data_IF_199011702727
#
_entry.id   IF_199011702727
#
_cell.length_a   1.000
_cell.length_b   1.000
_cell.length_c   1.000
_cell.angle_alpha   90.00
_cell.angle_beta   90.00
_cell.angle_gamma   90.00
#
_symmetry.space_group_name_H-M   'P 1'
#
loop_
_entity.id
_entity.type
_entity.pdbx_description
1 polymer ?
#
# COMPACT_ATOMS: atom_id res chain seq x y z
N UNK A 1 9.75 14.23 11.04
CA UNK A 1 8.07 14.58 10.63
C UNK A 1 7.63 13.61 12.06
N UNK A 2 6.43 14.39 13.12
CA UNK A 2 5.94 13.35 14.27
C UNK A 2 4.73 13.10 13.98
N UNK A 3 4.39 11.83 14.46
CA UNK A 3 2.98 11.34 14.24
C UNK A 3 1.41 12.02 14.67
N UNK A 4 1.78 12.99 15.52
CA UNK A 4 0.68 13.46 15.74
C UNK A 4 0.62 14.91 14.92
N UNK A 5 1.77 15.18 14.04
CA UNK A 5 1.68 16.31 13.02
C UNK A 5 0.93 15.98 11.91
N UNK A 6 1.02 14.58 11.71
CA UNK A 6 0.13 13.97 10.29
C UNK A 6 -1.44 13.30 11.24
N UNK A 7 -1.82 13.73 11.97
CA UNK A 7 -3.21 13.51 12.70
C UNK A 7 -2.80 11.97 12.86
N UNK A 8 -2.35 11.40 13.43
CA UNK A 8 -2.39 9.62 13.96
C UNK A 8 -1.84 9.86 15.44
N UNK A 9 -1.66 9.04 16.19
CA UNK A 9 -1.85 8.86 17.44
C UNK A 9 -0.29 8.37 18.07
N UNK A 10 0.37 8.17 18.76
CA UNK A 10 1.76 8.44 19.10
C UNK A 10 2.10 7.52 20.07
N UNK A 11 0.91 6.65 19.76
CA UNK A 11 0.87 5.42 21.57
C UNK A 11 1.57 4.54 20.57
N UNK A 12 1.09 3.93 19.55
CA UNK A 12 1.87 2.59 18.42
C UNK A 12 3.30 3.22 18.12
N UNK A 13 3.05 1.86 17.60
CA UNK A 13 4.57 2.03 16.18
C UNK A 13 3.53 1.74 15.21
N UNK A 14 4.76 2.48 14.34
CA UNK A 14 3.83 2.89 12.95
C UNK A 14 5.39 2.30 11.78
N UNK A 15 4.84 1.26 10.83
CA UNK A 15 5.36 1.23 9.57
C UNK A 15 5.17 2.23 8.08
N UNK A 16 6.13 2.29 7.92
CA UNK A 16 6.53 2.92 6.28
C UNK A 16 6.50 2.06 4.96
N UNK A 17 6.02 2.42 4.15
CA UNK A 17 6.13 2.28 2.64
C UNK A 17 6.62 3.45 1.70
N UNK A 18 8.07 3.66 1.23
CA UNK A 18 8.88 4.70 0.25
C UNK A 18 8.44 4.14 -1.00
N UNK A 19 7.07 4.55 -1.89
CA UNK A 19 7.37 4.24 -3.39
C UNK A 19 7.99 4.15 -4.18
N UNK A 20 8.97 5.74 -4.05
CA UNK A 20 9.69 5.73 -5.17
C UNK A 20 11.18 5.03 -4.45
N UNK A 21 11.42 4.84 -3.74
CA UNK A 21 12.75 3.92 -3.74
C UNK A 21 12.24 2.69 -3.01
N UNK A 22 11.56 2.31 -3.49
CA UNK A 22 10.34 1.13 -3.17
C UNK A 22 10.96 0.13 -2.03
N UNK A 23 11.34 1.20 -1.00
CA UNK A 23 11.55 0.45 0.56
C UNK A 23 10.60 0.55 1.45
N UNK A 24 10.98 -0.53 2.26
CA UNK A 24 10.26 -0.51 3.55
C UNK A 24 11.14 0.61 4.60
N UNK A 25 10.33 1.19 5.61
CA UNK A 25 10.94 2.02 6.58
C UNK A 25 10.97 0.82 8.24
N UNK A 26 12.08 0.67 8.65
CA UNK A 26 11.96 -0.11 9.62
C UNK A 26 10.76 0.47 11.00
N UNK A 27 10.27 -0.13 11.57
CA UNK A 27 9.14 0.70 12.77
C UNK A 27 9.81 1.89 13.18
N UNK A 28 8.90 2.40 13.83
CA UNK A 28 9.34 3.63 14.16
C UNK A 28 7.93 4.30 15.07
N UNK A 29 8.19 4.79 16.02
CA UNK A 29 7.41 5.92 17.07
C UNK A 29 7.73 7.04 17.29
N UNK A 30 6.59 7.99 17.23
CA UNK A 30 6.58 9.03 17.63
C UNK A 30 6.94 9.91 16.58
N UNK A 31 7.96 9.90 15.77
CA UNK A 31 8.57 10.08 14.48
C UNK A 31 9.24 9.41 13.75
N UNK A 32 9.15 10.05 12.28
CA UNK A 32 10.23 9.55 11.06
C UNK A 32 10.92 10.64 10.91
N UNK A 33 12.09 10.44 10.54
CA UNK A 33 12.67 10.73 10.11
C UNK A 33 13.93 10.74 8.64
N UNK A 34 13.56 11.39 8.20
CA UNK A 34 14.07 11.04 6.18
C UNK A 34 15.11 12.03 5.45
N UNK A 35 16.38 11.93 5.03
CA UNK A 35 16.77 12.35 4.21
C UNK A 35 16.32 12.48 2.32
N UNK A 36 15.89 13.73 2.26
CA UNK A 36 15.63 14.53 1.02
C UNK A 36 16.25 15.23 0.54
N UNK A 37 17.12 14.80 -0.67
CA UNK A 37 18.21 15.81 -1.18
C UNK A 37 16.82 16.58 -2.15
N UNK A 38 18.01 17.61 -2.32
CA UNK A 38 17.64 19.12 -3.12
C UNK A 38 16.93 18.34 -4.08
N UNK A 39 15.11 18.94 -4.44
CA UNK A 39 14.57 19.23 -5.86
C UNK A 39 13.88 17.71 -5.61
N UNK A 40 13.65 17.14 -4.78
CA UNK A 40 13.45 15.26 -4.95
C UNK A 40 12.02 15.76 -3.78
N UNK A 41 11.26 14.10 -3.91
CA UNK A 41 10.39 14.11 -2.59
C UNK A 41 10.15 12.75 -2.54
N UNK A 42 9.38 12.27 -1.50
CA UNK A 42 9.07 10.92 -0.76
C UNK A 42 7.42 10.86 -0.94
N UNK A 43 7.29 9.54 -0.93
CA UNK A 43 5.71 9.47 -0.80
C UNK A 43 5.71 7.89 0.17
N UNK A 44 5.19 8.20 1.10
CA UNK A 44 5.03 7.29 2.08
C UNK A 44 4.06 6.88 2.76
N UNK A 45 3.70 5.47 2.51
CA UNK A 45 2.09 5.18 3.11
C UNK A 45 2.52 4.51 4.55
N UNK A 46 1.96 5.43 5.40
CA UNK A 46 2.30 5.33 6.70
C UNK A 46 1.13 4.13 7.58
N UNK A 47 0.90 3.24 8.41
CA UNK A 47 -0.06 2.35 9.19
C UNK A 47 0.82 1.86 10.60
N UNK A 48 -0.37 2.11 11.51
CA UNK A 48 -0.22 1.16 12.75
C UNK A 48 0.59 -0.07 12.45
N UNK A 49 1.77 -0.72 13.18
CA UNK A 49 1.76 -1.76 13.11
C UNK A 49 1.14 -2.89 13.57
N UNK A 50 0.85 -4.30 12.93
CA UNK A 50 0.51 -4.91 12.99
C UNK A 50 1.08 -6.41 13.58
N UNK A 51 0.49 -7.51 14.16
CA UNK A 51 0.97 -8.28 14.25
C UNK A 51 1.12 -9.36 13.06
N UNK A 52 -0.14 -9.41 12.16
CA UNK A 52 -0.27 -10.27 11.18
C UNK A 52 -0.20 -9.35 9.81
N UNK A 53 -0.02 -9.94 8.58
CA UNK A 53 0.47 -9.21 7.24
C UNK A 53 -0.75 -8.29 7.41
N UNK A 54 -0.06 -7.10 6.06
CA UNK A 54 -1.12 -6.13 6.05
C UNK A 54 -0.75 -5.06 4.83
N UNK A 55 -1.98 -4.74 4.59
CA UNK A 55 -1.16 -4.06 2.92
C UNK A 55 -0.74 -2.84 3.10
N UNK A 56 0.50 -2.31 2.96
CA UNK A 56 1.39 -0.84 2.65
C UNK A 56 0.90 -0.39 1.81
N UNK A 57 1.26 -0.61 0.79
CA UNK A 57 1.33 0.53 -0.54
C UNK A 57 0.65 -0.50 -2.07
N UNK A 58 -0.23 0.14 -3.20
CA UNK A 58 -0.18 -0.36 -4.38
C UNK A 58 0.76 0.44 -5.48
N UNK A 59 0.33 0.21 -6.45
CA UNK A 59 1.19 0.73 -7.66
C UNK A 59 0.91 1.63 -8.42
N UNK A 60 -0.87 2.27 -7.72
CA UNK A 60 -0.65 3.72 -7.81
C UNK A 60 0.04 4.62 -7.01
N UNK A 61 1.17 5.11 -7.66
CA UNK A 61 2.22 5.65 -7.65
C UNK A 61 2.14 6.69 -6.21
N UNK A 62 0.81 7.67 -6.27
CA UNK A 62 1.03 8.77 -4.70
C UNK A 62 -0.04 8.57 -3.83
N UNK A 63 -1.37 7.83 -4.20
CA UNK A 63 -2.48 7.15 -3.11
C UNK A 63 -2.54 6.01 -2.70
N UNK A 64 -1.64 5.09 -3.18
CA UNK A 64 -0.65 4.01 -2.71
C UNK A 64 -2.12 3.28 -1.52
N UNK A 65 -2.87 2.97 -2.30
CA UNK A 65 -3.82 2.29 -2.01
C UNK A 65 -5.43 3.35 -1.24
N UNK A 66 -5.30 4.36 -0.67
CA UNK A 66 -5.80 5.01 -0.21
C UNK A 66 -7.51 5.49 -0.70
N UNK A 67 -7.19 5.31 -2.51
CA UNK A 67 -8.57 5.56 -3.16
C UNK A 67 -8.96 4.50 -3.93
N UNK A 68 -8.58 3.48 -3.98
CA UNK A 68 -8.73 2.09 -4.49
C UNK A 68 -9.10 1.01 -3.48
N UNK A 69 -8.10 0.70 -2.66
CA UNK A 69 -8.55 -0.02 -1.84
C UNK A 69 -10.31 -0.13 -0.59
N UNK A 70 -11.04 -0.61 -1.10
CA UNK A 70 -12.23 -0.75 -0.83
C UNK A 70 -12.47 -1.29 0.70
N UNK A 71 -11.60 -2.71 0.70
CA UNK A 71 -11.30 -3.52 1.83
C UNK A 71 -10.08 -4.22 2.34
N UNK A 72 -9.97 -4.57 3.52
CA UNK A 72 -8.37 -5.34 3.93
C UNK A 72 -8.92 -6.26 4.89
N UNK A 73 -9.15 -7.63 4.87
CA UNK A 73 -9.22 -8.14 5.95
C UNK A 73 -7.88 -9.47 5.94
N UNK A 74 -7.71 -9.67 7.57
CA UNK A 74 -6.92 -10.85 7.74
C UNK A 74 -8.16 -11.85 8.77
N UNK A 75 -8.32 -12.73 8.09
CA UNK A 75 -8.78 -14.24 8.73
C UNK A 75 -7.97 -15.40 8.29
N UNK A 76 -7.85 -16.23 9.67
CA UNK A 76 -7.42 -17.56 9.56
C UNK A 76 -6.02 -17.87 8.66
N UNK A 77 -5.06 -17.13 8.73
CA UNK A 77 -3.93 -16.97 8.48
C UNK A 77 -3.85 -16.30 6.58
N UNK A 78 -4.66 -15.87 6.29
CA UNK A 78 -5.21 -15.23 4.97
C UNK A 78 -5.26 -13.58 4.86
N UNK A 79 -4.57 -13.28 3.69
CA UNK A 79 -4.71 -11.63 3.89
C UNK A 79 -5.79 -11.58 2.47
N UNK A 80 -6.84 -10.97 2.80
CA UNK A 80 -7.66 -10.54 1.49
C UNK A 80 -7.82 -9.08 1.57
N UNK A 81 -7.66 -8.77 0.35
CA UNK A 81 -8.11 -6.95 0.12
C UNK A 81 -9.08 -7.30 -1.35
N UNK A 82 -9.81 -6.13 -1.63
CA UNK A 82 -10.49 -5.86 -2.53
C UNK A 82 -10.40 -4.51 -3.09
N UNK A 83 -10.18 -4.23 -4.44
CA UNK A 83 -9.61 -2.97 -5.04
C UNK A 83 -10.58 -2.62 -5.91
N UNK A 84 -11.48 -1.07 -6.11
CA UNK A 84 -11.73 -0.77 -7.16
C UNK A 84 -10.79 -0.21 -8.37
N UNK A 85 -10.82 -0.77 -9.40
CA UNK A 85 -10.21 -0.37 -10.77
C UNK A 85 -10.95 -0.17 -11.31
N UNK A 86 -10.86 0.97 -11.98
CA UNK A 86 -11.34 2.47 -13.06
C UNK A 86 -10.21 1.78 -14.36
N UNK A 87 -10.67 0.91 -15.33
CA UNK A 87 -9.73 1.02 -16.70
C UNK A 87 -10.46 2.17 -17.49
N UNK A 88 -9.87 2.89 -17.76
CA UNK A 88 -9.96 4.13 -18.65
C UNK A 88 -8.85 3.61 -19.69
N UNK A 89 -9.62 3.07 -21.09
CA UNK A 89 -9.06 2.44 -22.09
C UNK A 89 -10.02 2.75 -23.01
N UNK A 90 -8.57 3.60 -24.09
CA UNK A 90 -8.43 3.96 -25.59
C UNK A 90 -7.33 3.01 -26.03
N UNK A 91 -7.59 1.63 -25.72
CA UNK A 91 -6.68 0.26 -26.37
C UNK A 91 -5.24 -0.18 -26.04
N UNK A 92 -5.72 -0.33 -24.59
CA UNK A 92 -4.52 -1.04 -23.56
C UNK A 92 -4.78 -2.28 -22.84
N UNK A 93 -3.88 -2.83 -22.41
CA UNK A 93 -3.87 -4.08 -21.34
C UNK A 93 -2.70 -3.33 -20.69
N UNK A 94 -3.71 -3.38 -19.41
CA UNK A 94 -3.10 -2.90 -17.85
C UNK A 94 -2.73 -3.42 -17.16
N UNK A 95 -1.85 -3.81 -16.69
CA UNK A 95 -1.22 -4.72 -15.33
C UNK A 95 -1.68 -4.01 -14.54
N UNK A 96 -3.03 -5.40 -13.52
CA UNK A 96 -3.49 -5.11 -12.13
C UNK A 96 -2.12 -4.55 -10.86
N UNK A 97 -2.59 -3.60 -10.33
CA UNK A 97 -1.91 -2.59 -9.61
C UNK A 97 -1.21 -3.33 -8.38
N UNK A 98 0.30 -3.65 -8.65
CA UNK A 98 1.46 -4.61 -7.97
C UNK A 98 0.97 -4.07 -6.29
N UNK A 99 0.91 -5.22 -5.46
CA UNK A 99 0.80 -5.14 -4.24
C UNK A 99 2.36 -4.76 -3.21
N UNK A 100 2.24 -3.85 -1.92
CA UNK A 100 3.19 -4.56 -1.08
C UNK A 100 2.46 -4.59 -0.15
N UNK A 101 3.27 -5.82 0.44
CA UNK A 101 2.90 -6.69 2.24
C UNK A 101 3.65 -6.53 3.00
N UNK A 102 3.50 -5.95 4.29
CA UNK A 102 4.37 -6.42 5.73
C UNK A 102 3.84 -7.93 6.14
N UNK A 103 4.93 -8.74 5.97
CA UNK A 103 5.03 -10.10 6.27
C UNK A 103 6.18 -9.66 8.19
N UNK A 104 5.15 -10.08 8.99
CA UNK A 104 5.85 -9.95 10.48
C UNK A 104 7.02 -10.93 10.58
N UNK A 105 6.89 -12.01 10.02
CA UNK A 105 7.99 -13.61 9.69
C UNK A 105 8.79 -13.67 9.80
N UNK A 106 8.77 -12.71 8.12
CA UNK A 106 9.85 -13.36 6.66
C UNK A 106 11.10 -11.90 6.69
N UNK A 107 10.71 -11.02 7.60
CA UNK A 107 11.30 -10.07 7.12
C UNK A 107 11.39 -9.20 5.60
N UNK A 108 10.32 -8.97 5.47
CA UNK A 108 9.72 -8.11 3.99
C UNK A 108 10.27 -8.83 2.97
N UNK A 109 8.66 -9.18 2.53
CA UNK A 109 8.75 -9.94 0.91
C UNK A 109 7.62 -8.52 0.04
N UNK A 110 8.24 -8.20 -0.56
CA UNK A 110 7.65 -7.28 -1.51
C UNK A 110 7.08 -8.21 -2.96
N UNK A 111 6.37 -8.85 -2.21
CA UNK A 111 5.71 -9.70 -3.53
C UNK A 111 5.13 -9.01 -4.10
N UNK A 112 5.15 -8.27 -5.41
CA UNK A 112 4.60 -8.21 -6.42
C UNK A 112 3.71 -9.18 -7.29
N UNK A 113 2.57 -9.23 -6.45
CA UNK A 113 1.66 -11.14 -6.82
C UNK A 113 1.43 -10.47 -7.86
N UNK A 114 2.12 -11.38 -8.89
CA UNK A 114 1.74 -11.44 -10.21
C UNK A 114 -0.16 -11.85 -10.18
N UNK A 115 -0.71 -11.14 -11.39
CA UNK A 115 -2.20 -11.21 -11.70
C UNK A 115 -2.47 -12.77 -11.54
N UNK A 116 -3.40 -12.92 -10.36
CA UNK A 116 -3.69 -13.94 -10.69
C UNK A 116 -5.18 -13.77 -11.35
N UNK A 117 -5.41 -14.52 -12.60
CA UNK A 117 -6.70 -14.48 -13.77
C UNK A 117 -7.94 -13.81 -12.85
N UNK A 118 -8.72 -12.47 -12.52
CA UNK A 118 -9.78 -12.39 -12.31
C UNK A 118 -10.75 -12.72 -13.34
N UNK A 119 -11.58 -13.58 -12.94
CA UNK A 119 -13.00 -14.43 -13.87
C UNK A 119 -14.01 -13.52 -13.72
N UNK A 120 -13.83 -12.58 -13.20
CA UNK A 120 -15.12 -11.44 -13.51
C UNK A 120 -15.42 -10.20 -13.48
N UNK A 121 -14.68 -9.83 -14.70
CA UNK A 121 -15.46 -8.37 -14.98
C UNK A 121 -16.41 -8.12 -15.09
N UNK A 122 -17.82 -7.53 -14.73
CA UNK A 122 -18.95 -7.30 -15.03
C UNK A 122 -18.95 -6.06 -15.28
N UNK A 123 -19.08 -5.82 -16.52
CA UNK A 123 -18.63 -4.70 -17.98
C UNK A 123 -19.89 -3.61 -17.61
N UNK A 124 -19.50 -2.34 -16.51
CA UNK A 124 -20.21 -1.46 -16.43
C UNK A 124 -20.24 -0.62 -17.98
N UNK A 125 -21.52 -0.84 -18.38
CA UNK A 125 -21.68 0.22 -20.25
C UNK A 125 -22.29 1.53 -19.01
N UNK A 126 -21.54 2.41 -20.13
CA UNK A 126 -21.89 3.67 -19.74
C UNK A 126 -23.12 4.14 -20.58
N UNK A 127 -24.34 4.51 -20.05
CA UNK A 127 -25.04 4.93 -20.85
C UNK A 127 -24.77 6.46 -20.90
#
# INVERSE_FOLDING_TARGET
MSIPFIGLDDDRNFVAFDYWANKFTEPFKGSLRQKLPAGTCRVLAVRPEADHPQLLSTSRQITQGVIDVLEEQWESGVLAAACKVTVVSSAGVFPLPGIRIREPRSGWLALEVPPLFVRNINRVHRT
#
